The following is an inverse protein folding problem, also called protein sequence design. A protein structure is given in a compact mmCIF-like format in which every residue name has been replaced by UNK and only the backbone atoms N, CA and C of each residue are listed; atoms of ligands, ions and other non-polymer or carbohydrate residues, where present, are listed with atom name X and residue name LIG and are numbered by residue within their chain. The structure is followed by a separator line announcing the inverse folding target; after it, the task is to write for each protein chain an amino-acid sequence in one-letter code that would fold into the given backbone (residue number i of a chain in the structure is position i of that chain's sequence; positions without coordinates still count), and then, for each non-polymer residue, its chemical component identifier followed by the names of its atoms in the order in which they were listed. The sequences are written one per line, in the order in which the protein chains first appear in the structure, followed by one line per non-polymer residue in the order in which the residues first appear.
data_IF_559125888668
#
_entry.id   IF_559125888668
#
_cell.length_a   1.000
_cell.length_b   1.000
_cell.length_c   1.000
_cell.angle_alpha   90.00
_cell.angle_beta   90.00
_cell.angle_gamma   90.00
#
_symmetry.space_group_name_H-M   'P 1'
#
loop_
_entity.id
_entity.type
_entity.pdbx_description
1 polymer ?
#
# COMPACT_ATOMS: atom_id res chain seq x y z
N UNK A 1 -3.53 0.72 4.40
CA UNK A 1 -3.19 0.13 5.54
C UNK A 1 -2.63 1.43 6.39
N UNK A 2 -3.06 1.08 7.93
CA UNK A 2 -2.63 2.64 9.16
C UNK A 2 -2.25 1.06 10.43
N UNK A 3 -0.68 1.53 10.57
CA UNK A 3 -0.25 0.96 11.71
C UNK A 3 -0.21 1.77 13.01
N UNK A 4 -0.53 0.93 13.98
CA UNK A 4 -0.39 2.04 15.13
C UNK A 4 0.97 2.78 14.93
N UNK A 5 0.85 3.74 15.79
CA UNK A 5 2.20 4.46 15.94
C UNK A 5 3.34 3.96 16.82
N UNK A 6 2.94 3.00 17.68
CA UNK A 6 3.19 2.49 18.48
C UNK A 6 3.77 0.84 18.51
N UNK A 7 3.60 0.78 17.27
CA UNK A 7 3.64 -0.94 16.40
C UNK A 7 5.08 -0.51 15.36
N UNK A 8 5.36 0.93 15.01
CA UNK A 8 5.79 1.11 13.62
C UNK A 8 7.27 0.84 14.16
N UNK A 9 7.98 0.51 12.99
CA UNK A 9 9.38 -0.53 13.16
C UNK A 9 9.01 -1.78 13.20
N UNK A 10 8.19 -2.81 13.73
CA UNK A 10 8.39 -4.27 14.33
C UNK A 10 8.06 -5.11 13.23
N UNK A 11 7.73 -4.00 11.41
CA UNK A 11 7.60 -5.20 10.94
C UNK A 11 6.38 -5.95 10.36
N UNK A 12 5.36 -5.44 11.60
CA UNK A 12 4.11 -5.57 11.39
C UNK A 12 3.09 -5.03 9.92
N UNK A 13 3.42 -4.23 9.51
CA UNK A 13 3.11 -3.97 7.85
C UNK A 13 3.20 -4.79 7.26
N UNK A 14 4.88 -5.38 6.84
CA UNK A 14 5.58 -6.17 5.87
C UNK A 14 4.55 -7.54 6.51
N UNK A 15 4.33 -7.94 7.46
CA UNK A 15 3.76 -9.37 7.68
C UNK A 15 2.67 -9.63 7.20
N UNK A 16 1.34 -8.26 7.23
CA UNK A 16 0.09 -8.06 6.49
C UNK A 16 -0.06 -7.83 5.37
N UNK A 17 1.36 -7.31 5.01
CA UNK A 17 1.00 -6.95 3.51
C UNK A 17 1.85 -8.38 2.57
N UNK A 18 2.46 -9.15 3.22
CA UNK A 18 2.35 -10.72 2.98
C UNK A 18 1.18 -11.53 2.52
N UNK A 19 0.67 -11.59 3.90
CA UNK A 19 -0.63 -12.22 3.66
C UNK A 19 -1.46 -11.53 2.63
N UNK A 20 -1.91 -10.52 3.20
CA UNK A 20 -2.76 -10.17 1.79
C UNK A 20 -2.16 -10.30 0.38
N UNK A 21 -1.06 -10.14 0.13
CA UNK A 21 -0.58 -10.83 -1.59
C UNK A 21 -0.52 -12.48 -1.67
N UNK A 22 -0.99 -13.21 -0.55
CA UNK A 22 -1.22 -14.34 -0.53
C UNK A 22 -2.29 -14.76 -0.71
N UNK A 23 -3.05 -13.97 -0.24
CA UNK A 23 -4.83 -14.07 -0.70
C UNK A 23 -5.16 -13.72 -1.85
N UNK A 24 -4.32 -12.66 -2.08
CA UNK A 24 -4.74 -12.45 -3.67
C UNK A 24 -4.41 -13.14 -4.74
N UNK A 25 -2.72 -13.58 -4.42
CA UNK A 25 -2.68 -15.14 -5.08
C UNK A 25 -3.66 -16.47 -5.31
N UNK A 26 -3.84 -16.87 -3.92
CA UNK A 26 -5.05 -17.79 -3.96
C UNK A 26 -5.99 -17.53 -4.73
N UNK A 27 -6.65 -16.53 -4.37
CA UNK A 27 -7.89 -15.59 -5.48
C UNK A 27 -8.24 -15.84 -6.92
N UNK A 28 -6.24 -15.92 -7.61
CA UNK A 28 -6.24 -15.42 -9.00
C UNK A 28 -6.64 -14.30 -9.66
N UNK A 29 -6.21 -13.46 -8.32
CA UNK A 29 -6.39 -11.48 -8.88
C UNK A 29 -5.71 -10.87 -9.51
N UNK A 30 -6.18 -10.39 -10.41
CA UNK A 30 -5.06 -10.00 -11.77
C UNK A 30 -4.89 -8.58 -11.24
N UNK A 31 -5.90 -7.77 -10.57
CA UNK A 31 -5.86 -6.41 -10.25
C UNK A 31 -5.69 -5.92 -8.85
N UNK A 32 -4.72 -5.25 -8.36
CA UNK A 32 -4.71 -4.84 -6.84
C UNK A 32 -4.09 -3.49 -6.92
N UNK A 33 -4.40 -2.07 -6.14
CA UNK A 33 -3.90 -1.22 -6.21
C UNK A 33 -4.04 -0.11 -4.73
N UNK A 34 -3.12 0.06 -3.96
CA UNK A 34 -2.67 1.06 -3.09
C UNK A 34 -2.82 2.37 -3.23
N UNK A 35 -3.12 3.15 -2.73
CA UNK A 35 -2.88 5.01 -2.20
C UNK A 35 -2.70 4.95 -0.95
N UNK A 36 -1.46 5.59 -1.22
CA UNK A 36 -1.08 6.38 0.03
C UNK A 36 -0.32 7.64 -0.21
N UNK A 37 -0.38 8.51 0.92
CA UNK A 37 0.35 9.79 0.87
C UNK A 37 1.67 9.94 0.79
N UNK A 38 1.83 10.78 -0.37
CA UNK A 38 3.67 10.81 -0.74
C UNK A 38 4.51 11.44 0.33
N UNK A 39 3.57 11.80 1.61
CA UNK A 39 4.17 11.93 2.76
C UNK A 39 4.73 10.72 4.06
N UNK A 40 4.91 9.55 3.33
CA UNK A 40 4.89 8.55 3.81
C UNK A 40 6.29 7.49 3.36
N UNK A 41 6.84 7.89 3.28
CA UNK A 41 8.50 6.94 2.41
C UNK A 41 8.64 5.39 3.06
N UNK A 42 8.13 5.32 4.41
CA UNK A 42 8.03 4.17 4.78
C UNK A 42 6.82 2.83 4.49
N UNK A 43 5.90 3.72 4.07
CA UNK A 43 5.22 3.08 3.30
C UNK A 43 5.13 2.39 2.02
N UNK A 44 6.00 3.02 1.37
CA UNK A 44 6.11 2.94 -0.36
C UNK A 44 7.14 2.30 -0.01
N UNK A 45 8.27 1.83 0.68
CA UNK A 45 9.40 1.03 0.86
C UNK A 45 8.34 -0.52 1.41
N UNK A 46 7.24 -0.81 1.88
CA UNK A 46 7.05 -1.79 1.82
C UNK A 46 5.85 -2.05 0.80
N UNK A 47 5.29 -1.35 0.12
CA UNK A 47 4.29 -1.75 -1.00
C UNK A 47 5.56 -2.16 -2.41
N UNK A 48 6.08 -1.50 -2.39
CA UNK A 48 7.66 -2.04 -3.40
C UNK A 48 8.15 -2.92 -3.12
N UNK A 49 8.48 -3.25 -1.74
CA UNK A 49 9.17 -5.08 -1.75
C UNK A 49 8.32 -5.69 -1.43
N UNK A 50 6.58 -4.93 -2.03
CA UNK A 50 5.65 -6.71 -2.00
C UNK A 50 5.66 -6.77 -3.50
N UNK A 51 5.95 -6.08 -4.22
CA UNK A 51 6.14 -6.27 -6.12
C UNK A 51 5.02 -4.89 -6.28
N UNK A 52 4.21 -4.12 -5.50
CA UNK A 52 3.82 -3.35 -6.01
C UNK A 52 4.59 -1.94 -7.20
N UNK A 53 3.92 -1.22 -7.84
CA UNK A 53 4.82 -0.50 -9.09
C UNK A 53 4.05 1.25 -9.00
N UNK A 54 5.41 2.23 -9.10
CA UNK A 54 4.49 3.19 -8.94
C UNK A 54 3.69 3.14 -9.85
N UNK A 55 2.76 4.33 -10.01
CA UNK A 55 1.77 4.51 -11.28
C UNK A 55 1.28 5.80 -10.81
N UNK A 56 1.42 6.82 -11.73
CA UNK A 56 1.04 7.98 -12.01
C UNK A 56 -0.50 7.69 -11.91
N UNK A 57 -1.32 8.24 -10.95
CA UNK A 57 -2.22 8.80 -11.26
C UNK A 57 -2.55 9.80 -11.04
N UNK A 58 -3.69 10.39 -12.65
CA UNK A 58 -4.03 11.66 -12.58
C UNK A 58 -4.94 11.81 -11.71
N UNK A 59 -4.57 12.48 -10.82
CA UNK A 59 -6.15 13.28 -9.93
C UNK A 59 -6.36 14.79 -10.27
N UNK A 60 -7.70 15.10 -10.56
CA UNK A 60 -8.50 15.88 -11.12
C UNK A 60 -9.43 16.12 -9.94
N UNK A 61 -8.90 17.43 -8.98
CA UNK A 61 -9.70 17.71 -7.95
C UNK A 61 -10.65 19.07 -8.16
N UNK A 62 -11.70 18.90 -8.62
CA UNK A 62 -12.58 20.45 -8.72
C UNK A 62 -13.76 20.47 -7.37
N UNK A 63 -13.30 21.29 -6.81
CA UNK A 63 -14.15 22.18 -5.53
C UNK A 63 -14.70 23.46 -5.81
N UNK A 64 -16.30 22.93 -6.10
CA UNK A 64 -16.94 24.43 -5.28
C UNK A 64 -16.34 24.99 -4.54
N UNK A 65 -16.27 26.38 -4.57
CA UNK A 65 -16.72 27.10 -3.57
C UNK A 65 -17.76 27.38 -2.96
#
# INVERSE_FOLDING_TARGET
LVVRPDARGGGVARRLIAAAMGLLRARAVTFASVWTRDDNPAARAVYEAAGFRSTEHLVLTWLPL
#
